data_IF_859534766140
#
_entry.id   IF_859534766140
#
_cell.length_a   1.000
_cell.length_b   1.000
_cell.length_c   1.000
_cell.angle_alpha   90.00
_cell.angle_beta   90.00
_cell.angle_gamma   90.00
#
_symmetry.space_group_name_H-M   'P 1'
#
loop_
_entity.id
_entity.type
_entity.pdbx_description
1 polymer ?
#
# COMPACT_ATOMS: atom_id res chain seq x y z
N UNK A 1 -5.87 28.88 2.42
CA UNK A 1 -6.44 28.13 3.16
C UNK A 1 -4.50 27.43 2.73
N UNK A 2 -4.05 27.40 3.60
CA UNK A 2 -2.90 26.42 3.80
C UNK A 2 -3.22 25.13 3.54
N UNK A 3 -2.54 24.09 2.48
CA UNK A 3 -2.78 22.96 2.05
C UNK A 3 -2.17 22.13 3.19
N UNK A 4 -3.02 21.00 3.63
CA UNK A 4 -2.76 20.55 4.64
C UNK A 4 -2.29 19.15 4.17
N UNK A 5 -1.02 19.51 3.64
CA UNK A 5 -0.09 18.75 3.30
C UNK A 5 1.24 18.38 4.52
N UNK A 6 1.66 17.25 5.08
CA UNK A 6 2.73 16.87 5.73
C UNK A 6 3.61 16.47 4.61
N UNK A 7 4.81 16.66 5.55
CA UNK A 7 5.93 16.50 4.54
C UNK A 7 7.45 15.67 5.58
N UNK A 8 7.48 14.92 4.58
CA UNK A 8 8.37 13.88 5.68
C UNK A 8 9.89 13.88 5.20
N UNK A 9 11.07 14.63 5.39
CA UNK A 9 12.42 13.97 4.84
C UNK A 9 12.69 12.77 5.16
N UNK A 10 13.30 11.87 4.04
CA UNK A 10 14.32 10.84 4.07
C UNK A 10 15.36 10.64 3.24
N UNK A 11 16.35 9.73 4.00
CA UNK A 11 17.48 9.42 3.01
C UNK A 11 17.13 7.88 3.09
N UNK A 12 17.17 7.66 1.66
CA UNK A 12 16.94 6.26 0.73
C UNK A 12 18.77 5.68 1.84
N UNK A 13 18.26 4.14 2.40
CA UNK A 13 19.06 3.64 3.28
C UNK A 13 19.33 2.05 2.67
N UNK A 14 20.37 1.45 2.58
CA UNK A 14 20.64 0.45 1.61
C UNK A 14 19.52 -0.95 2.08
N UNK A 15 18.96 -1.16 3.56
CA UNK A 15 18.09 -2.22 3.44
C UNK A 15 16.83 -1.74 2.70
N UNK A 16 16.53 -0.51 2.42
CA UNK A 16 15.21 -0.59 1.54
C UNK A 16 15.44 -0.66 0.20
N UNK A 17 16.61 -0.92 -0.25
CA UNK A 17 17.10 -1.19 -1.54
C UNK A 17 16.46 -2.64 -1.92
N UNK A 18 15.82 -2.94 -3.71
CA UNK A 18 16.69 -4.08 -4.14
C UNK A 18 18.21 -4.24 -3.97
N UNK A 19 18.12 -5.71 -5.10
CA UNK A 19 19.73 -5.83 -5.87
C UNK A 19 20.19 -5.44 -6.72
N UNK A 20 19.15 -4.16 -7.28
CA UNK A 20 19.30 -3.28 -8.04
C UNK A 20 19.77 -1.82 -7.99
N UNK A 21 20.12 -1.92 -6.21
CA UNK A 21 20.14 -0.78 -5.30
C UNK A 21 19.00 0.73 -5.34
N UNK A 22 18.01 0.29 -6.08
CA UNK A 22 16.50 1.27 -6.25
C UNK A 22 16.15 0.71 -5.38
N UNK A 23 15.12 1.74 -4.39
CA UNK A 23 14.13 1.96 -3.59
C UNK A 23 13.04 0.24 -3.42
N UNK A 24 12.78 -0.77 -2.70
CA UNK A 24 11.90 -1.70 -3.57
C UNK A 24 10.64 -1.40 -3.16
N UNK A 25 9.67 -1.94 -4.66
CA UNK A 25 8.15 -1.08 -4.07
C UNK A 25 7.66 -1.34 -2.87
N UNK A 26 7.85 -2.48 -2.28
CA UNK A 26 7.15 -2.49 -0.56
C UNK A 26 7.90 -1.46 0.32
N UNK A 27 9.26 -0.94 0.19
CA UNK A 27 9.34 0.15 1.10
C UNK A 27 8.95 1.34 0.57
N UNK A 28 9.08 1.70 -0.69
CA UNK A 28 7.98 2.65 -1.30
C UNK A 28 6.74 2.89 -0.61
N UNK A 29 5.81 1.89 -0.43
CA UNK A 29 4.51 1.98 0.26
C UNK A 29 4.86 1.75 1.79
N UNK A 30 5.78 1.32 2.36
CA UNK A 30 6.34 1.25 4.02
C UNK A 30 6.27 3.00 4.15
N UNK A 31 7.42 3.38 3.20
CA UNK A 31 7.79 5.37 3.48
C UNK A 31 6.60 5.92 3.41
N UNK A 32 5.44 5.48 2.26
CA UNK A 32 4.60 6.89 1.99
C UNK A 32 3.80 6.25 3.22
N UNK A 33 3.33 4.98 4.46
CA UNK A 33 3.03 4.85 5.50
C UNK A 33 3.32 5.52 6.41
N UNK A 34 4.58 5.50 6.77
CA UNK A 34 5.25 6.01 7.60
C UNK A 34 5.09 7.62 7.91
N UNK A 35 4.74 8.58 6.27
CA UNK A 35 4.89 9.93 6.81
C UNK A 35 2.76 9.62 7.20
N UNK A 36 2.26 9.10 6.62
CA UNK A 36 0.75 8.97 6.95
C UNK A 36 0.49 8.92 9.06
N UNK A 37 1.36 8.27 9.14
CA UNK A 37 1.55 7.51 10.64
C UNK A 37 2.14 8.80 11.76
N UNK A 38 3.12 9.48 10.96
CA UNK A 38 4.00 10.53 11.22
C UNK A 38 3.13 11.76 11.16
N UNK A 39 2.13 12.52 10.21
CA UNK A 39 1.20 13.26 10.40
C UNK A 39 -0.09 12.84 11.32
N UNK A 40 -0.35 11.85 11.28
CA UNK A 40 -1.36 11.00 12.83
C UNK A 40 -1.02 11.70 13.89
N UNK A 41 0.29 11.91 14.24
CA UNK A 41 1.05 12.47 15.50
C UNK A 41 0.97 14.11 15.68
N UNK A 42 1.40 14.25 14.46
CA UNK A 42 1.71 16.20 14.26
C UNK A 42 -0.01 16.42 14.15
N UNK A 43 -1.25 16.01 14.11
CA UNK A 43 -2.25 16.78 14.09
C UNK A 43 -2.80 16.18 15.56
N UNK A 44 -2.42 15.34 16.64
CA UNK A 44 -2.67 15.51 17.58
C UNK A 44 -3.58 13.83 17.93
N UNK A 45 -3.79 13.11 16.43
CA UNK A 45 -5.14 11.74 16.31
C UNK A 45 -3.55 10.75 15.65
N UNK A 46 -2.75 10.33 16.67
CA UNK A 46 -1.65 9.13 16.52
C UNK A 46 -2.82 7.79 16.33
N UNK A 47 -2.23 7.04 16.14
CA UNK A 47 -2.82 5.51 15.90
C UNK A 47 -3.15 5.14 17.43
N UNK A 48 -2.46 5.28 18.69
CA UNK A 48 -2.30 4.52 19.67
C UNK A 48 -3.56 5.02 20.52
N UNK A 49 -3.86 6.31 20.20
CA UNK A 49 -5.29 7.33 20.56
C UNK A 49 -6.39 7.03 20.00
N UNK A 50 -6.00 6.54 18.17
CA UNK A 50 -7.62 5.76 17.89
C UNK A 50 -7.95 4.52 18.70
N UNK A 51 -6.60 3.59 18.10
CA UNK A 51 -6.95 2.31 18.57
C UNK A 51 -7.94 2.18 20.65
N UNK A 52 -7.43 3.28 21.20
CA UNK A 52 -7.77 3.53 22.46
C UNK A 52 -9.52 3.88 22.58
N UNK A 53 -9.75 4.48 21.34
CA UNK A 53 -10.98 4.62 21.29
C UNK A 53 -11.95 3.61 20.52
N UNK A 54 -11.10 1.83 20.56
CA UNK A 54 -11.77 0.89 19.84
C UNK A 54 -11.60 1.06 18.56
N UNK A 55 -11.15 1.76 17.82
CA UNK A 55 -11.19 1.79 16.40
C UNK A 55 -9.81 2.10 15.48
N UNK A 56 -9.57 1.39 14.90
CA UNK A 56 -8.16 1.42 13.46
C UNK A 56 -8.76 1.57 11.84
N UNK A 57 -7.89 2.10 11.85
CA UNK A 57 -7.90 2.00 10.07
C UNK A 57 -7.39 0.93 8.98
N UNK A 58 -8.14 -0.04 8.26
CA UNK A 58 -7.88 -0.48 7.43
C UNK A 58 -7.46 -0.16 6.15
N UNK A 59 -6.33 -0.34 5.31
CA UNK A 59 -6.29 -0.28 4.23
C UNK A 59 -7.07 -1.26 3.16
N UNK A 60 -8.01 -0.69 2.26
CA UNK A 60 -8.88 -1.69 1.42
C UNK A 60 -7.92 -1.50 -0.06
N UNK A 61 -7.40 -0.32 -0.55
CA UNK A 61 -6.95 -0.44 -1.66
C UNK A 61 -5.78 0.91 -1.68
N UNK A 62 -4.69 0.34 -2.71
CA UNK A 62 -3.39 1.21 -3.64
C UNK A 62 -3.75 1.34 -4.35
N UNK A 63 -4.02 2.92 -5.44
CA UNK A 63 -3.03 3.21 -6.49
C UNK A 63 -1.82 3.78 -7.01
N UNK A 64 -0.72 3.14 -6.93
CA UNK A 64 0.57 3.63 -7.21
C UNK A 64 1.08 3.87 -8.68
N UNK A 65 1.63 5.20 -8.87
CA UNK A 65 1.89 5.63 -10.37
C UNK A 65 4.21 5.54 -9.55
N UNK A 66 4.81 5.08 -10.98
CA UNK A 66 6.01 5.61 -10.22
C UNK A 66 6.93 5.64 -11.41
N UNK A 67 6.87 7.11 -11.65
CA UNK A 67 7.96 7.85 -12.45
C UNK A 67 9.07 7.06 -13.03
N UNK A 68 9.82 7.17 -11.37
CA UNK A 68 11.26 6.21 -11.38
C UNK A 68 11.41 5.67 -9.76
N UNK A 69 12.30 4.72 -9.19
CA UNK A 69 12.18 4.75 -8.36
C UNK A 69 13.71 5.21 -7.93
N UNK A 70 13.74 5.72 -6.70
CA UNK A 70 15.20 6.69 -5.93
C UNK A 70 16.17 5.54 -5.84
N UNK A 71 17.47 5.79 -6.09
CA UNK A 71 18.32 5.14 -5.59
C UNK A 71 19.13 4.95 -3.97
N UNK A 72 20.00 4.25 -3.56
CA UNK A 72 20.56 4.07 -2.32
C UNK A 72 21.36 5.42 -2.29
N UNK A 73 21.00 6.22 -0.81
CA UNK A 73 22.03 7.46 -0.41
C UNK A 73 21.45 8.61 -0.95
N UNK A 74 20.52 8.28 -1.86
CA UNK A 74 19.38 9.54 -2.52
C UNK A 74 18.41 10.47 -1.22
N UNK A 75 18.54 11.40 -1.12
CA UNK A 75 17.45 12.22 -0.07
C UNK A 75 16.07 12.50 -0.87
N UNK A 76 15.03 11.90 -0.38
CA UNK A 76 14.15 12.25 -0.88
C UNK A 76 13.08 13.17 0.67
N UNK A 77 11.56 13.93 -0.44
CA UNK A 77 10.48 14.17 0.46
C UNK A 77 9.51 13.41 0.40
N UNK A 78 8.77 13.16 1.65
CA UNK A 78 7.54 12.05 0.98
C UNK A 78 6.57 12.91 1.55
N UNK A 79 5.74 13.15 1.14
CA UNK A 79 4.55 14.08 1.12
C UNK A 79 2.97 13.45 1.38
N UNK A 80 2.36 13.92 2.08
CA UNK A 80 0.80 12.90 2.65
C UNK A 80 -0.37 14.02 2.62
N UNK A 81 -1.21 13.65 2.03
CA UNK A 81 -2.88 14.79 2.15
C UNK A 81 -3.99 13.76 2.49
N UNK A 82 -4.61 13.50 3.89
CA UNK A 82 -6.38 13.30 3.78
C UNK A 82 -6.97 14.34 2.94
N UNK A 83 -7.53 13.51 1.66
CA UNK A 83 -7.74 14.49 0.38
C UNK A 83 -9.26 14.68 0.90
N UNK A 84 -9.83 13.11 0.89
CA UNK A 84 -11.75 13.10 0.95
C UNK A 84 -12.08 12.08 1.73
N UNK A 85 -12.72 12.18 2.45
CA UNK A 85 -13.69 11.31 3.18
C UNK A 85 -15.44 11.26 2.93
N UNK A 86 -15.90 10.10 3.25
CA UNK A 86 -16.90 9.97 3.00
C UNK A 86 -17.57 9.80 4.38
N UNK A 87 -19.30 8.76 4.72
CA UNK A 87 -18.92 8.10 5.61
C UNK A 87 -18.36 6.85 6.63
N UNK A 88 -17.79 5.82 6.01
CA UNK A 88 -16.94 4.98 5.58
C UNK A 88 -15.88 4.57 5.30
N UNK A 89 -15.29 5.76 4.04
CA UNK A 89 -14.10 5.39 3.30
C UNK A 89 -13.55 6.62 3.64
N UNK A 90 -12.03 7.31 4.06
CA UNK A 90 -11.00 8.08 3.81
C UNK A 90 -10.27 7.84 2.98
N UNK A 91 -9.73 9.17 1.85
CA UNK A 91 -8.66 8.83 0.93
C UNK A 91 -7.61 9.50 0.93
N UNK A 92 -6.10 9.02 0.39
CA UNK A 92 -5.24 10.08 1.24
C UNK A 92 -4.44 9.88 -0.12
N UNK A 93 -3.74 11.28 -0.74
CA UNK A 93 -2.52 10.61 -1.15
C UNK A 93 -1.14 11.02 -1.37
N UNK A 94 -0.37 10.08 -1.47
CA UNK A 94 1.23 10.43 -1.20
C UNK A 94 1.76 10.71 -2.25
N UNK A 95 3.41 10.85 -1.94
CA UNK A 95 3.94 11.57 -2.87
C UNK A 95 5.27 11.78 -2.91
N UNK A 96 6.34 11.12 -3.73
CA UNK A 96 7.77 10.66 -3.47
C UNK A 96 8.72 11.73 -4.10
N UNK A 97 9.12 13.06 -3.34
CA UNK A 97 9.69 14.00 -4.51
C UNK A 97 11.43 14.16 -4.29
N UNK A 98 12.07 14.16 -5.31
CA UNK A 98 13.77 14.43 -4.73
C UNK A 98 14.13 15.66 -4.48
N UNK A 99 15.14 15.79 -4.41
CA UNK A 99 15.79 17.47 -4.07
C UNK A 99 15.18 18.28 -4.43
N UNK A 100 14.90 18.08 -6.35
CA UNK A 100 14.76 19.18 -7.19
C UNK A 100 13.07 19.33 -6.84
N UNK A 101 12.22 18.60 -6.42
CA UNK A 101 10.96 18.61 -6.22
C UNK A 101 10.26 17.82 -7.18
N UNK A 102 10.59 16.97 -8.12
CA UNK A 102 10.27 16.13 -8.75
C UNK A 102 9.46 15.11 -8.29
N UNK A 103 8.21 14.72 -9.16
CA UNK A 103 7.70 13.58 -8.45
C UNK A 103 8.01 12.01 -8.78
N UNK A 104 8.61 11.69 -7.94
CA UNK A 104 9.18 10.53 -8.60
C UNK A 104 8.03 9.31 -8.43
N UNK A 105 7.30 9.09 -7.28
CA UNK A 105 6.31 8.37 -7.46
C UNK A 105 5.16 8.87 -6.60
N UNK A 106 3.45 8.75 -7.23
CA UNK A 106 2.50 9.14 -6.43
C UNK A 106 1.04 7.81 -5.86
N UNK A 107 0.73 8.10 -4.94
CA UNK A 107 -0.23 6.69 -4.41
C UNK A 107 -1.51 7.02 -3.97
N UNK A 108 -2.66 7.34 -4.34
CA UNK A 108 -3.77 7.06 -3.85
C UNK A 108 -4.07 5.57 -3.63
N UNK A 109 -4.83 6.21 -1.70
CA UNK A 109 -5.64 5.15 -0.83
C UNK A 109 -6.39 5.04 -0.51
N UNK A 110 -7.49 4.27 -0.63
CA UNK A 110 -8.57 4.77 0.32
C UNK A 110 -7.99 3.17 1.66
N UNK A 111 -8.73 4.21 2.90
CA UNK A 111 -9.16 3.50 4.00
C UNK A 111 -10.26 3.34 4.17
N UNK A 112 -11.09 2.08 5.04
CA UNK A 112 -11.96 1.91 5.95
C UNK A 112 -11.72 2.20 7.59
N UNK A 113 -12.85 2.96 8.60
CA UNK A 113 -12.56 2.18 9.70
C UNK A 113 -13.11 1.18 10.37
N UNK A 114 -12.48 0.65 10.91
CA UNK A 114 -13.00 -0.69 11.64
C UNK A 114 -13.25 -0.47 12.95
N UNK A 115 -14.34 -1.43 13.51
CA UNK A 115 -14.31 -1.24 15.46
C UNK A 115 -13.86 -2.26 15.47
N UNK A 116 -13.10 -1.80 16.19
CA UNK A 116 -11.42 -3.18 17.06
C UNK A 116 -12.58 -4.48 17.28
N UNK A 117 -13.27 -4.21 18.37
CA UNK A 117 -13.91 -5.49 18.99
C UNK A 117 -14.93 -6.35 18.22
N UNK A 118 -15.57 -5.35 17.41
CA UNK A 118 -16.49 -6.47 16.12
C UNK A 118 -15.96 -7.04 15.08
N UNK A 119 -14.96 -6.42 14.77
CA UNK A 119 -14.19 -6.79 13.47
C UNK A 119 -14.97 -5.86 12.28
N UNK A 120 -15.79 -4.89 11.98
CA UNK A 120 -16.91 -4.44 11.15
C UNK A 120 -16.25 -3.01 10.80
N UNK A 121 -16.56 -3.04 9.81
CA UNK A 121 -16.48 -1.26 9.16
C UNK A 121 -17.56 -0.38 10.19
N UNK A 122 -17.11 0.40 10.75
CA UNK A 122 -17.77 1.27 11.07
C UNK A 122 -18.08 2.93 10.64
N UNK A 123 -18.22 3.64 10.98
CA UNK A 123 -18.81 4.84 10.33
C UNK A 123 -17.77 5.79 10.59
N UNK A 124 -17.10 6.68 10.31
CA UNK A 124 -15.62 7.76 9.76
C UNK A 124 -16.39 9.03 10.78
N UNK A 125 -16.20 9.08 12.29
CA UNK A 125 -16.54 10.30 12.64
C UNK A 125 -15.62 11.52 12.75
N UNK A 126 -16.63 12.83 12.72
CA UNK A 126 -16.27 13.95 12.27
C UNK A 126 -14.56 14.19 13.36
N UNK A 127 -14.65 13.71 14.62
CA UNK A 127 -13.61 14.21 15.83
C UNK A 127 -12.14 13.29 15.38
N UNK A 128 -12.57 11.95 14.65
CA UNK A 128 -11.43 11.08 14.07
C UNK A 128 -10.56 11.70 12.89
N UNK A 129 -11.44 12.58 12.01
CA UNK A 129 -11.02 12.56 10.57
C UNK A 129 -10.82 14.43 10.52
N UNK A 130 -11.46 15.00 11.27
CA UNK A 130 -11.37 16.78 11.34
C UNK A 130 -9.69 16.76 11.45
N UNK A 131 -8.88 16.68 11.93
CA UNK A 131 -7.60 16.99 12.47
C UNK A 131 -6.91 16.70 11.38
N UNK A 132 -6.87 16.26 9.98
CA UNK A 132 -6.45 16.19 8.65
C UNK A 132 -6.71 16.96 8.00
N UNK A 133 -8.14 17.67 7.80
CA UNK A 133 -8.74 18.70 7.54
C UNK A 133 -9.32 18.13 6.05
N UNK A 134 -9.67 16.53 5.59
CA UNK A 134 -10.05 16.26 4.10
C UNK A 134 -11.56 16.88 3.73
N UNK A 135 -11.61 16.82 2.80
CA UNK A 135 -12.96 16.86 2.46
C UNK A 135 -14.15 15.99 2.10
N UNK A 136 -15.57 16.60 3.03
CA UNK A 136 -16.67 15.77 2.70
C UNK A 136 -16.87 15.66 1.37
N UNK A 137 -17.24 14.08 0.88
CA UNK A 137 -17.37 13.50 -0.13
C UNK A 137 -19.17 13.00 -0.07
N UNK A 138 -19.72 13.46 -1.27
CA UNK A 138 -21.60 12.91 -1.04
C UNK A 138 -21.74 11.33 -1.28
N UNK A 139 -20.49 10.63 -2.19
CA UNK A 139 -20.13 9.41 -2.96
C UNK A 139 -18.94 8.74 -2.53
N UNK A 140 -19.12 7.74 -3.22
CA UNK A 140 -17.67 6.82 -3.01
C UNK A 140 -16.89 6.93 -4.15
N UNK A 141 -15.80 7.02 -4.02
CA UNK A 141 -15.13 7.01 -5.01
C UNK A 141 -14.82 5.82 -5.89
N UNK A 142 -15.00 5.77 -7.20
CA UNK A 142 -14.64 4.48 -7.82
C UNK A 142 -13.47 4.21 -8.17
N UNK A 143 -12.74 4.06 -7.45
CA UNK A 143 -11.44 3.42 -7.84
C UNK A 143 -11.35 2.14 -8.60
N UNK A 144 -10.26 1.81 -10.36
CA UNK A 144 -10.78 0.88 -10.67
C UNK A 144 -10.10 -0.61 -10.14
N UNK A 145 -10.76 -1.47 -10.25
CA UNK A 145 -10.44 -2.87 -9.76
C UNK A 145 -9.19 -3.58 -10.32
N UNK A 146 -8.49 -4.08 -9.76
CA UNK A 146 -7.35 -5.15 -10.60
C UNK A 146 -7.95 -6.11 -11.57
N UNK A 147 -7.74 -6.14 -12.50
CA UNK A 147 -7.90 -7.62 -13.51
C UNK A 147 -7.83 -8.78 -12.45
N UNK A 148 -8.79 -9.63 -12.87
CA UNK A 148 -8.31 -11.15 -12.63
C UNK A 148 -7.93 -12.11 -13.07
N UNK A 149 -7.22 -13.22 -12.64
CA UNK A 149 -6.75 -14.07 -13.30
C UNK A 149 -7.32 -14.72 -14.25
N UNK A 150 -7.14 -14.99 -15.96
CA UNK A 150 -7.92 -16.05 -16.49
C UNK A 150 -6.98 -16.94 -16.33
N UNK A 151 -5.50 -17.57 -16.26
CA UNK A 151 -4.93 -18.07 -16.31
C UNK A 151 -3.69 -18.21 -15.40
N UNK A 152 -3.44 -19.25 -14.77
CA UNK A 152 -2.04 -19.31 -13.64
C UNK A 152 -1.11 -19.61 -14.17
N UNK A 153 0.17 -18.77 -14.51
CA UNK A 153 1.39 -19.40 -14.65
C UNK A 153 2.38 -19.55 -13.98
N UNK A 154 2.88 -18.95 -12.98
CA UNK A 154 3.67 -19.08 -11.59
C UNK A 154 2.55 -19.51 -10.33
N UNK A 155 3.24 -20.05 -8.97
CA UNK A 155 2.54 -19.90 -8.44
C UNK A 155 3.61 -19.99 -7.06
N UNK A 156 3.33 -20.34 -5.26
CA UNK A 156 4.42 -19.85 -4.65
C UNK A 156 3.67 -20.19 -3.30
N UNK A 157 3.99 -21.04 -2.78
CA UNK A 157 3.77 -20.55 -1.33
C UNK A 157 4.28 -20.30 -0.17
N UNK A 158 3.36 -19.57 0.87
CA UNK A 158 4.19 -18.87 2.04
C UNK A 158 3.58 -19.17 2.93
N UNK A 159 4.21 -19.18 4.23
CA UNK A 159 4.18 -19.36 5.22
C UNK A 159 4.07 -17.57 6.09
N UNK A 160 3.02 -17.51 6.97
CA UNK A 160 3.32 -15.74 7.68
C UNK A 160 4.23 -16.23 8.61
N UNK A 161 4.89 -15.60 8.81
CA UNK A 161 6.77 -15.57 9.86
C UNK A 161 5.81 -14.33 11.03
N UNK A 162 6.69 -14.67 11.99
CA UNK A 162 6.76 -13.72 13.54
C UNK A 162 6.99 -11.97 12.82
N UNK A 163 7.94 -12.30 11.80
CA UNK A 163 8.30 -10.69 11.31
C UNK A 163 7.43 -10.29 10.29
N UNK A 164 6.41 -10.58 9.92
CA UNK A 164 5.09 -10.21 8.66
C UNK A 164 4.38 -9.70 9.83
N UNK A 165 3.93 -9.76 11.24
CA UNK A 165 3.36 -9.36 11.65
C UNK A 165 3.50 -8.01 12.62
N UNK A 166 2.86 -7.12 12.47
CA UNK A 166 2.69 -5.71 12.41
C UNK A 166 2.40 -5.65 14.13
N UNK A 167 3.04 -3.96 14.97
CA UNK A 167 2.56 -4.25 16.06
C UNK A 167 0.79 -4.25 16.22
N UNK A 168 0.01 -3.85 15.35
CA UNK A 168 -1.49 -4.39 15.21
C UNK A 168 -2.15 -5.38 15.29
N UNK A 169 -0.83 -6.52 15.43
CA UNK A 169 -0.85 -8.31 15.29
C UNK A 169 -1.45 -8.52 13.81
N UNK A 170 -1.73 -7.72 13.22
CA UNK A 170 -1.48 -8.32 11.40
C UNK A 170 -0.71 -8.05 10.68
N UNK A 171 -0.86 -8.78 9.66
CA UNK A 171 0.31 -8.78 7.83
C UNK A 171 0.61 -7.61 7.70
N UNK A 172 1.66 -6.76 7.82
CA UNK A 172 1.89 -6.01 6.93
C UNK A 172 1.62 -6.03 5.81
N UNK A 173 0.79 -5.05 5.21
CA UNK A 173 0.46 -5.22 4.10
C UNK A 173 1.41 -5.13 2.71
N UNK A 174 2.55 -4.39 3.38
CA UNK A 174 3.56 -4.64 2.42
C UNK A 174 4.38 -6.55 1.83
N UNK A 175 3.99 -7.00 3.06
CA UNK A 175 4.49 -8.86 3.04
C UNK A 175 3.86 -8.78 1.68
N UNK A 176 2.06 -8.67 1.64
CA UNK A 176 1.67 -8.99 0.35
C UNK A 176 2.29 -8.30 -1.06
N UNK A 177 2.73 -7.40 -0.52
CA UNK A 177 3.63 -6.72 -2.15
C UNK A 177 4.67 -7.60 -2.20
N UNK A 178 5.63 -8.03 -1.01
CA UNK A 178 6.60 -8.76 -1.20
C UNK A 178 6.35 -10.29 -2.17
N UNK A 179 5.44 -10.82 -1.41
CA UNK A 179 4.96 -12.15 -1.95
C UNK A 179 4.59 -12.37 -3.33
N UNK A 180 3.88 -11.40 -3.77
CA UNK A 180 3.57 -11.07 -5.30
C UNK A 180 4.48 -10.85 -6.05
N UNK A 181 5.52 -10.42 -5.50
CA UNK A 181 6.59 -9.95 -6.51
C UNK A 181 7.62 -10.98 -6.07
N UNK A 182 8.22 -11.58 -5.59
CA UNK A 182 8.85 -12.93 -5.45
C UNK A 182 8.36 -14.23 -5.80
N UNK A 183 7.23 -14.40 -6.50
CA UNK A 183 6.67 -15.43 -7.47
C UNK A 183 7.53 -15.16 -8.62
N UNK A 184 7.90 -13.76 -8.82
CA UNK A 184 8.34 -13.51 -10.17
C UNK A 184 9.75 -14.43 -9.97
N UNK A 185 10.45 -14.73 -10.89
CA UNK A 185 11.91 -15.16 -11.09
C UNK A 185 12.77 -13.96 -10.86
N UNK A 186 13.76 -14.30 -10.81
CA UNK A 186 14.81 -13.26 -10.98
C UNK A 186 15.56 -12.20 -11.64
N UNK A 187 15.44 -13.52 -12.50
CA UNK A 187 15.68 -12.39 -14.11
C UNK A 187 14.71 -11.51 -14.68
N UNK A 188 13.62 -11.94 -14.69
CA UNK A 188 12.62 -11.07 -14.53
C UNK A 188 12.67 -9.74 -13.52
N UNK A 189 13.03 -9.82 -12.41
CA UNK A 189 12.96 -8.51 -11.38
C UNK A 189 14.05 -7.55 -11.46
N UNK A 190 14.80 -8.28 -12.53
CA UNK A 190 16.06 -7.73 -12.76
C UNK A 190 15.96 -7.10 -13.80
N UNK A 191 15.32 -7.25 -14.73
CA UNK A 191 15.30 -6.99 -15.91
C UNK A 191 13.83 -5.79 -16.96
N UNK A 192 13.29 -5.87 -15.19
CA UNK A 192 11.87 -4.68 -15.67
C UNK A 192 11.99 -3.73 -14.27
N UNK A 193 11.53 -2.99 -14.57
CA UNK A 193 10.44 -1.95 -12.99
C UNK A 193 9.04 -1.69 -12.86
N UNK A 194 9.05 -1.74 -12.00
CA UNK A 194 7.33 -1.36 -11.96
C UNK A 194 7.30 0.37 -12.19
N UNK A 195 6.07 0.38 -13.16
CA UNK A 195 5.37 2.32 -12.98
C UNK A 195 4.52 2.18 -12.94
N UNK A 196 3.92 0.99 -12.44
CA UNK A 196 2.24 1.22 -11.83
C UNK A 196 2.10 0.07 -10.98
N UNK A 197 0.92 -0.23 -9.42
CA UNK A 197 0.71 -1.12 -8.67
C UNK A 197 -0.95 -0.52 -8.60
N UNK A 198 -1.82 -1.72 -8.84
CA UNK A 198 -3.44 -1.29 -7.88
C UNK A 198 -3.47 -2.78 -7.85
N UNK A 199 -3.18 -2.16 -5.85
CA UNK A 199 -3.47 -3.40 -5.50
C UNK A 199 -4.48 -3.41 -4.48
N UNK A 200 -5.63 -4.41 -4.03
CA UNK A 200 -6.56 -4.58 -3.04
C UNK A 200 -6.86 -5.14 -2.15
N UNK A 201 -6.92 -5.17 -0.87
CA UNK A 201 -6.72 -6.09 0.09
C UNK A 201 -8.23 -6.78 0.51
N UNK A 202 -8.45 -7.62 0.50
CA UNK A 202 -10.15 -8.36 0.97
C UNK A 202 -9.88 -8.69 2.10
N UNK A 203 -9.58 -9.84 2.95
CA UNK A 203 -9.02 -10.24 3.84
C UNK A 203 -7.40 -10.91 4.46
N UNK A 204 -7.44 -10.54 5.47
CA UNK A 204 -6.22 -10.73 6.39
C UNK A 204 -5.45 -11.71 6.35
N UNK A 205 -4.63 -12.12 6.40
CA UNK A 205 -4.05 -13.19 6.45
C UNK A 205 -3.19 -12.86 8.38
N UNK A 206 -3.31 -14.10 9.19
CA UNK A 206 -2.49 -14.11 10.30
C UNK A 206 -1.28 -14.97 10.65
N UNK A 207 -0.68 -15.09 11.88
CA UNK A 207 0.41 -15.65 11.94
C UNK A 207 0.53 -16.78 11.98
N UNK A 208 1.01 -18.03 11.11
CA UNK A 208 1.02 -19.05 10.88
C UNK A 208 0.40 -19.54 10.14
N UNK A 209 -0.61 -18.77 9.17
CA UNK A 209 -1.21 -19.31 8.27
C UNK A 209 -0.29 -19.51 7.16
N UNK A 210 -1.00 -20.50 5.66
CA UNK A 210 0.04 -20.28 4.86
C UNK A 210 -0.93 -19.68 3.88
N UNK A 211 -0.82 -19.47 2.74
CA UNK A 211 -1.02 -18.55 1.55
C UNK A 211 -0.30 -18.95 0.27
N UNK A 212 -0.85 -18.98 -1.28
CA UNK A 212 -0.45 -18.73 -2.76
C UNK A 212 -0.41 -18.05 -3.04
N UNK A 213 0.55 -17.33 -3.57
CA UNK A 213 0.85 -16.21 -4.41
C UNK A 213 0.56 -16.99 -5.65
N UNK A 214 -0.29 -16.18 -6.16
CA UNK A 214 -0.22 -16.78 -8.17
C UNK A 214 -0.16 -15.48 -8.81
N UNK A 215 0.52 -15.65 -10.46
CA UNK A 215 0.23 -14.66 -11.17
C UNK A 215 0.16 -15.22 -12.97
N UNK A 216 -0.02 -14.37 -13.24
CA UNK A 216 -0.66 -14.18 -14.98
C UNK A 216 0.42 -12.79 -15.49
N UNK A 217 1.21 -13.48 -16.69
CA UNK A 217 1.89 -12.46 -17.22
C UNK A 217 1.45 -11.80 -18.52
N UNK A 218 0.65 -10.88 -18.75
CA UNK A 218 0.08 -10.17 -19.88
C UNK A 218 1.35 -9.49 -20.34
N UNK A 219 1.54 -9.99 -21.62
CA UNK A 219 2.29 -9.54 -22.94
C UNK A 219 1.89 -9.16 -23.83
N UNK A 220 1.71 -7.48 -24.40
CA UNK A 220 1.43 -7.19 -25.59
C UNK A 220 2.51 -6.44 -25.86
N UNK A 221 2.75 -5.62 -27.24
CA UNK A 221 3.72 -5.19 -28.38
C UNK A 221 4.22 -4.03 -27.19
N UNK A 222 3.53 -3.43 -26.27
CA UNK A 222 4.23 -2.10 -26.04
C UNK A 222 4.28 -1.98 -24.52
N UNK A 223 3.39 -3.13 -23.55
CA UNK A 223 3.02 -2.84 -22.25
C UNK A 223 3.22 -4.58 -21.98
N UNK A 224 3.43 -4.97 -20.62
CA UNK A 224 4.02 -5.89 -20.08
C UNK A 224 3.08 -5.60 -18.18
N UNK A 225 2.04 -6.34 -18.21
CA UNK A 225 1.40 -6.34 -17.15
C UNK A 225 1.45 -7.83 -16.47
N UNK A 226 1.47 -7.87 -14.91
CA UNK A 226 1.34 -9.14 -14.02
C UNK A 226 0.38 -8.61 -13.35
N UNK A 227 -0.81 -9.77 -13.62
CA UNK A 227 -1.78 -10.00 -12.66
C UNK A 227 -1.25 -10.86 -11.53
N UNK A 228 -1.76 -10.76 -10.34
CA UNK A 228 -1.53 -11.43 -8.97
C UNK A 228 -2.73 -11.43 -8.45
N UNK A 229 -2.59 -12.36 -7.38
CA UNK A 229 -3.95 -13.19 -6.51
C UNK A 229 -2.96 -13.67 -5.62
N UNK A 230 -3.65 -13.47 -4.10
CA UNK A 230 -3.45 -14.28 -3.20
C UNK A 230 -4.02 -14.57 -2.10
N UNK A 231 -4.31 -16.39 -2.05
CA UNK A 231 -5.37 -17.22 -1.57
C UNK A 231 -4.99 -17.33 -0.11
N UNK A 232 -5.46 -17.83 0.71
CA UNK A 232 -5.28 -18.37 1.66
C UNK A 232 -5.96 -19.91 1.40
N UNK A 233 -4.76 -20.97 2.63
CA UNK A 233 -4.83 -22.54 2.19
C UNK A 233 -6.37 -23.11 2.06
N UNK A 234 -7.56 -22.02 2.75
CA UNK A 234 -9.07 -22.60 2.06
C UNK A 234 -9.91 -22.09 1.38
N UNK A 235 -8.66 -21.43 0.36
CA UNK A 235 -9.21 -21.09 -1.04
C UNK A 235 -9.83 -19.46 -1.09
N UNK A 236 -9.82 -18.99 0.40
CA UNK A 236 -9.94 -17.79 0.33
C UNK A 236 -9.38 -16.57 -0.20
N UNK A 237 -10.09 -15.63 -1.24
CA UNK A 237 -9.14 -14.41 -1.64
C UNK A 237 -8.44 -13.46 -0.60
N UNK A 238 -7.57 -13.59 -0.45
CA UNK A 238 -6.83 -12.75 0.58
C UNK A 238 -6.09 -11.09 -0.46
N UNK A 239 -5.51 -10.90 -1.33
CA UNK A 239 -5.51 -9.75 -2.12
C UNK A 239 -5.06 -9.90 -3.29
N UNK A 240 -5.72 -9.28 -4.03
CA UNK A 240 -5.48 -9.08 -5.77
C UNK A 240 -5.08 -7.84 -6.14
N UNK A 241 -3.93 -7.63 -7.11
CA UNK A 241 -3.11 -6.82 -7.49
C UNK A 241 -2.96 -6.81 -9.30
N UNK A 242 -2.85 -5.42 -9.79
CA UNK A 242 -1.70 -5.79 -11.31
C UNK A 242 -0.55 -4.64 -11.28
N UNK A 243 0.44 -5.04 -11.24
CA UNK A 243 1.69 -4.13 -11.71
C UNK A 243 1.96 -4.24 -13.25
N UNK A 244 2.30 -2.97 -13.74
CA UNK A 244 2.47 -2.58 -15.36
C UNK A 244 4.15 -2.10 -14.95
N UNK A 245 4.77 -3.08 -16.06
CA UNK A 245 5.88 -2.87 -15.84
C UNK A 245 6.79 -2.01 -16.92
N UNK A 246 7.88 -1.60 -16.94
CA UNK A 246 8.93 -1.11 -18.18
C UNK A 246 10.51 -2.15 -18.52
#
# INVERSE_FOLDING_TARGET
>A
MTENIYRLPHQIVYYETDPTGKLSLGKLVDLMMLASYAQGKAVGMPEEKLNAQGHGWVITQHLLSVTRLPRRDEKVVIETKATAYNRYFCYRDFWLRDEQGEVLAQMHTAFVLLDLKTRKITRITSDVIAPFGPEPLRSIERLASPKRLEEVELAKDYRVRYFDIDSNHHVNNVHYIEWMLDVLDKDFLMEHEPVALNIKYEHELNYGQTCTSKVELLRSKDELTTLHEIYMADGTLSCSAQVTWR
#
